data_IF_696276466468
#
_entry.id   IF_696276466468
#
_cell.length_a   1.000
_cell.length_b   1.000
_cell.length_c   1.000
_cell.angle_alpha   90.00
_cell.angle_beta   90.00
_cell.angle_gamma   90.00
#
_symmetry.space_group_name_H-M   'P 1'
#
loop_
_entity.id
_entity.type
_entity.pdbx_description
1 polymer ?
#
# COMPACT_ATOMS: atom_id res chain seq x y z
N UNK A 1 2.14 20.01 -74.57
CA UNK A 1 1.54 19.00 -74.20
C UNK A 1 0.27 18.92 -73.13
N UNK A 2 -0.45 19.38 -73.41
CA UNK A 2 -1.66 18.45 -73.64
C UNK A 2 -2.06 18.17 -72.00
N UNK A 3 -3.10 19.24 -71.32
CA UNK A 3 -4.56 18.53 -71.35
C UNK A 3 -5.09 17.90 -70.55
N UNK A 4 -6.25 17.79 -69.79
CA UNK A 4 -7.01 18.71 -69.34
C UNK A 4 -7.72 18.29 -67.79
N UNK A 5 -8.47 19.48 -67.37
CA UNK A 5 -9.51 18.99 -66.23
C UNK A 5 -10.83 17.83 -66.50
N UNK A 6 -12.07 18.23 -66.18
CA UNK A 6 -12.17 19.17 -65.29
C UNK A 6 -13.11 18.77 -64.32
N UNK A 7 -13.94 19.54 -62.65
CA UNK A 7 -15.29 19.10 -61.83
C UNK A 7 -14.65 18.04 -60.66
N UNK A 8 -15.78 18.27 -59.48
CA UNK A 8 -16.50 19.26 -59.31
C UNK A 8 -16.67 18.82 -57.62
N UNK A 9 -17.68 20.09 -56.53
CA UNK A 9 -18.49 19.93 -55.60
C UNK A 9 -17.80 19.54 -54.22
N UNK A 10 -17.49 20.88 -53.42
CA UNK A 10 -17.92 21.11 -51.82
C UNK A 10 -19.27 20.33 -51.67
N UNK A 11 -18.56 19.66 -50.25
CA UNK A 11 -20.05 19.30 -49.11
C UNK A 11 -19.47 19.68 -47.93
N UNK A 12 -19.59 20.19 -47.00
CA UNK A 12 -19.59 20.45 -45.54
C UNK A 12 -20.75 19.34 -45.51
N UNK A 13 -20.60 18.26 -44.01
CA UNK A 13 -21.47 17.87 -43.27
C UNK A 13 -20.58 17.02 -42.17
N UNK A 14 -20.79 17.63 -40.76
CA UNK A 14 -21.35 16.99 -39.66
C UNK A 14 -22.71 17.11 -39.22
N UNK A 15 -23.45 16.20 -38.62
CA UNK A 15 -23.61 15.11 -38.00
C UNK A 15 -23.84 14.21 -38.46
N UNK A 16 -23.68 12.57 -37.06
CA UNK A 16 -25.02 11.27 -37.47
C UNK A 16 -24.56 10.72 -35.91
N UNK A 17 -25.78 11.04 -35.01
CA UNK A 17 -26.02 10.27 -33.73
C UNK A 17 -26.65 9.45 -34.73
N UNK A 18 -25.79 7.86 -34.16
CA UNK A 18 -26.36 6.84 -34.39
C UNK A 18 -26.73 6.28 -33.15
N UNK A 19 -27.59 6.26 -32.39
CA UNK A 19 -28.48 5.29 -31.61
C UNK A 19 -28.53 3.55 -31.79
N UNK A 20 -27.62 3.12 -31.53
CA UNK A 20 -27.53 1.55 -32.26
C UNK A 20 -27.81 0.80 -30.52
N UNK A 21 -29.11 0.29 -30.16
CA UNK A 21 -29.25 -0.42 -29.18
C UNK A 21 -28.61 -1.82 -29.82
N UNK A 22 -27.32 -1.79 -29.27
CA UNK A 22 -26.77 -3.32 -29.26
C UNK A 22 -26.85 -4.02 -27.88
N UNK A 23 -27.60 -4.98 -28.56
CA UNK A 23 -28.70 -6.20 -28.04
C UNK A 23 -27.92 -6.80 -26.72
N UNK A 24 -28.01 -6.95 -25.38
CA UNK A 24 -27.37 -7.08 -24.43
C UNK A 24 -27.36 -8.82 -24.31
N UNK A 25 -26.05 -8.79 -24.95
CA UNK A 25 -25.07 -9.94 -24.75
C UNK A 25 -24.99 -10.52 -23.39
N UNK A 26 -25.77 -10.87 -22.39
CA UNK A 26 -24.95 -11.69 -21.36
C UNK A 26 -23.80 -11.89 -21.03
N UNK A 27 -23.15 -10.71 -20.00
CA UNK A 27 -22.12 -11.13 -20.09
C UNK A 27 -21.35 -12.24 -19.27
N UNK A 28 -20.16 -12.84 -20.29
CA UNK A 28 -19.34 -14.16 -19.59
C UNK A 28 -19.37 -14.29 -18.32
N UNK A 29 -20.08 -15.57 -17.59
CA UNK A 29 -20.23 -17.07 -16.61
C UNK A 29 -18.94 -15.87 -15.63
N UNK A 30 -19.24 -15.82 -14.74
CA UNK A 30 -18.21 -15.88 -13.62
C UNK A 30 -17.41 -16.57 -13.36
N UNK A 31 -16.02 -16.04 -14.09
CA UNK A 31 -14.71 -16.41 -13.79
C UNK A 31 -14.01 -17.36 -12.94
N UNK A 32 -14.85 -18.54 -12.30
CA UNK A 32 -14.80 -19.40 -11.51
C UNK A 32 -13.21 -19.66 -11.20
N UNK A 33 -12.18 -19.71 -10.66
CA UNK A 33 -10.99 -19.70 -10.65
C UNK A 33 -10.61 -21.34 -10.25
N UNK A 34 -10.55 -21.92 -11.33
CA UNK A 34 -10.31 -23.62 -11.25
C UNK A 34 -9.63 -24.01 -10.28
N UNK A 35 -8.88 -23.77 -9.26
CA UNK A 35 -8.09 -23.31 -8.07
C UNK A 35 -8.75 -23.76 -7.03
N UNK A 36 -10.19 -22.80 -7.07
CA UNK A 36 -10.80 -22.58 -5.42
C UNK A 36 -11.43 -24.08 -5.25
N UNK A 37 -11.41 -25.28 -4.92
CA UNK A 37 -12.39 -25.90 -4.90
C UNK A 37 -12.55 -26.58 -4.05
N UNK A 38 -13.66 -27.43 -3.61
CA UNK A 38 -13.92 -28.11 -2.27
C UNK A 38 -12.66 -29.03 -1.88
N UNK A 39 -11.94 -29.18 -2.74
CA UNK A 39 -11.01 -30.59 -1.98
C UNK A 39 -10.08 -29.16 -1.23
N UNK A 40 -9.75 -27.95 -2.46
CA UNK A 40 -8.27 -26.77 -1.72
C UNK A 40 -9.53 -26.31 -0.48
N UNK A 41 -11.03 -26.47 -0.38
CA UNK A 41 -11.60 -26.19 1.18
C UNK A 41 -11.23 -26.96 2.20
N UNK A 42 -11.42 -28.72 2.19
CA UNK A 42 -11.21 -29.43 2.96
C UNK A 42 -9.61 -29.58 3.31
N UNK A 43 -8.77 -29.53 2.45
CA UNK A 43 -7.34 -28.82 2.81
C UNK A 43 -6.79 -27.65 4.05
N UNK A 44 -7.68 -26.98 3.42
CA UNK A 44 -7.83 -25.67 5.00
C UNK A 44 -8.44 -25.70 5.86
N UNK A 45 -9.46 -26.30 6.13
CA UNK A 45 -10.11 -26.76 6.68
C UNK A 45 -9.41 -27.78 8.00
N UNK A 46 -8.94 -28.94 7.27
CA UNK A 46 -7.64 -30.11 7.91
C UNK A 46 -6.70 -29.09 8.54
N UNK A 47 -5.90 -28.42 7.73
CA UNK A 47 -4.96 -27.72 8.21
C UNK A 47 -5.36 -26.67 9.51
N UNK A 48 -6.25 -26.22 9.43
CA UNK A 48 -7.12 -25.25 10.56
C UNK A 48 -7.40 -26.19 12.06
N UNK A 49 -7.34 -27.90 11.83
CA UNK A 49 -7.72 -28.38 12.36
C UNK A 49 -9.08 -28.36 12.81
N UNK A 50 -10.06 -28.69 11.53
CA UNK A 50 -11.25 -28.48 11.21
C UNK A 50 -11.42 -30.41 11.42
N UNK A 51 -12.03 -31.30 11.84
CA UNK A 51 -12.03 -32.91 11.80
C UNK A 51 -13.24 -33.29 10.94
N UNK A 52 -13.00 -33.94 9.75
CA UNK A 52 -14.16 -34.66 9.52
C UNK A 52 -15.48 -33.42 8.57
N UNK A 53 -15.01 -32.31 8.19
CA UNK A 53 -15.91 -31.19 7.69
C UNK A 53 -17.05 -31.69 6.31
N UNK A 54 -18.29 -31.79 7.37
CA UNK A 54 -19.35 -32.27 5.95
C UNK A 54 -19.45 -31.15 5.22
N UNK A 55 -20.60 -31.50 4.18
CA UNK A 55 -20.90 -30.27 2.99
C UNK A 55 -20.40 -28.98 2.59
N UNK A 56 -19.43 -28.88 2.58
CA UNK A 56 -18.11 -28.03 2.38
C UNK A 56 -18.50 -27.72 0.85
N UNK A 57 -18.56 -26.07 0.92
CA UNK A 57 -18.87 -25.41 0.08
C UNK A 57 -17.83 -24.06 -0.01
N UNK A 58 -17.35 -23.86 -1.25
CA UNK A 58 -16.91 -22.58 -1.54
C UNK A 58 -18.20 -21.79 -2.58
N UNK A 59 -17.65 -20.43 -1.91
CA UNK A 59 -18.66 -19.53 -2.57
C UNK A 59 -17.01 -18.44 -2.54
N UNK A 60 -17.13 -18.02 -3.77
CA UNK A 60 -16.23 -16.89 -4.03
C UNK A 60 -17.53 -15.75 -4.90
N UNK A 61 -16.66 -15.30 -4.13
CA UNK A 61 -17.32 -13.42 -4.91
C UNK A 61 -16.27 -12.93 -6.06
N UNK A 62 -16.78 -12.26 -7.11
CA UNK A 62 -15.72 -11.80 -7.73
C UNK A 62 -14.67 -10.51 -6.98
N UNK A 63 -13.63 -11.40 -7.31
CA UNK A 63 -12.45 -10.07 -6.82
C UNK A 63 -12.06 -8.88 -7.06
N UNK A 64 -11.39 -8.42 -6.18
CA UNK A 64 -10.48 -6.99 -7.34
C UNK A 64 -8.97 -7.54 -7.62
N UNK A 65 -8.71 -7.54 -9.34
CA UNK A 65 -7.67 -7.93 -10.07
C UNK A 65 -7.06 -6.01 -9.83
N UNK A 66 -6.21 -6.73 -9.44
CA UNK A 66 -4.79 -5.53 -9.54
C UNK A 66 -4.07 -5.88 -10.18
N UNK A 67 -2.95 -4.82 -10.87
CA UNK A 67 -1.49 -5.01 -11.37
C UNK A 67 -0.39 -6.22 -10.79
N UNK A 68 -0.52 -6.47 -9.99
CA UNK A 68 0.21 -7.18 -8.65
C UNK A 68 -0.08 -8.64 -8.66
N UNK A 69 -1.75 -8.26 -8.33
CA UNK A 69 -2.48 -9.66 -7.71
C UNK A 69 -3.82 -9.98 -8.08
N UNK A 70 -4.59 -10.95 -7.75
CA UNK A 70 -5.79 -11.51 -7.76
C UNK A 70 -6.67 -11.71 -6.18
N UNK A 71 -7.13 -10.77 -5.71
CA UNK A 71 -7.22 -10.49 -4.62
C UNK A 71 -9.30 -11.32 -4.67
N UNK A 72 -9.25 -12.02 -3.97
CA UNK A 72 -10.74 -12.94 -3.91
C UNK A 72 -10.78 -12.98 -2.82
N UNK A 73 -12.82 -12.74 -2.25
CA UNK A 73 -13.33 -12.99 -0.94
C UNK A 73 -13.97 -14.00 -1.44
N UNK A 74 -13.64 -15.09 -0.62
CA UNK A 74 -14.34 -16.46 -0.11
C UNK A 74 -14.83 -16.98 0.80
N UNK A 75 -16.08 -17.26 0.39
CA UNK A 75 -16.35 -18.30 2.13
C UNK A 75 -16.26 -19.53 1.48
N UNK A 76 -15.96 -20.43 3.05
CA UNK A 76 -15.52 -21.30 3.01
C UNK A 76 -17.35 -21.79 3.72
N UNK A 77 -18.05 -22.20 3.82
CA UNK A 77 -19.22 -22.87 4.41
C UNK A 77 -18.96 -24.61 4.62
N UNK A 78 -19.21 -25.16 5.95
CA UNK A 78 -18.60 -26.44 6.17
C UNK A 78 -19.78 -26.88 7.34
N UNK A 79 -19.97 -27.84 7.87
CA UNK A 79 -20.37 -28.94 8.56
C UNK A 79 -19.52 -29.23 9.62
N UNK A 80 -19.60 -29.02 10.92
CA UNK A 80 -18.43 -29.60 11.89
C UNK A 80 -19.19 -29.71 13.44
N UNK A 81 -18.99 -31.33 13.59
CA UNK A 81 -19.92 -31.59 14.97
C UNK A 81 -21.22 -31.40 15.26
N UNK A 82 -21.95 -31.29 14.19
CA UNK A 82 -23.73 -30.79 13.67
C UNK A 82 -23.80 -29.63 13.28
N UNK A 83 -22.92 -28.67 13.42
CA UNK A 83 -23.12 -27.07 13.38
C UNK A 83 -22.70 -26.48 12.45
N UNK A 84 -23.37 -25.78 11.81
CA UNK A 84 -23.06 -24.82 10.12
C UNK A 84 -21.94 -24.05 10.85
N UNK A 85 -20.86 -24.02 9.64
CA UNK A 85 -19.46 -22.84 10.28
C UNK A 85 -19.49 -22.30 8.72
N UNK A 86 -19.04 -21.11 8.81
CA UNK A 86 -18.55 -20.01 7.72
C UNK A 86 -17.23 -19.49 7.93
N UNK A 87 -16.21 -19.84 7.31
CA UNK A 87 -15.01 -19.45 7.61
C UNK A 87 -15.41 -17.78 6.37
N UNK A 88 -15.18 -16.54 6.23
CA UNK A 88 -14.70 -15.93 5.30
C UNK A 88 -12.78 -15.71 5.29
N UNK A 89 -12.55 -15.29 3.73
CA UNK A 89 -11.48 -15.52 3.91
C UNK A 89 -11.25 -14.66 2.70
N UNK A 90 -9.73 -13.72 2.63
CA UNK A 90 -9.15 -13.48 1.56
C UNK A 90 -8.21 -14.38 0.65
N UNK A 91 -8.12 -14.33 -0.32
CA UNK A 91 -7.40 -15.35 -1.42
C UNK A 91 -6.76 -14.48 -2.34
N UNK A 92 -5.39 -14.64 -2.07
CA UNK A 92 -4.13 -13.43 -3.32
C UNK A 92 -3.29 -14.90 -3.82
N UNK A 93 -3.57 -14.47 -5.26
CA UNK A 93 -3.18 -15.26 -6.24
C UNK A 93 -2.02 -14.51 -7.26
N UNK A 94 -1.40 -14.79 -7.89
CA UNK A 94 -0.44 -14.01 -8.95
C UNK A 94 -1.46 -13.75 -10.11
N UNK A 95 -1.38 -12.82 -10.98
CA UNK A 95 -1.80 -12.21 -11.91
C UNK A 95 -1.91 -13.33 -13.15
N UNK A 96 -3.01 -13.39 -14.03
CA UNK A 96 -2.77 -14.32 -15.02
C UNK A 96 -2.14 -13.97 -16.62
N UNK A 97 -2.12 -12.94 -16.40
CA UNK A 97 -1.51 -12.58 -17.94
C UNK A 97 -0.24 -12.74 -17.50
N UNK A 98 1.04 -13.16 -18.53
CA UNK A 98 2.18 -13.97 -18.35
C UNK A 98 2.98 -12.73 -18.00
N UNK A 99 3.21 -11.66 -18.02
CA UNK A 99 3.88 -10.43 -18.18
C UNK A 99 3.64 -9.61 -16.74
N UNK A 100 2.76 -9.77 -16.22
CA UNK A 100 2.18 -9.71 -14.68
C UNK A 100 2.46 -10.37 -13.67
N UNK A 101 2.48 -11.80 -13.87
CA UNK A 101 3.27 -12.68 -13.54
C UNK A 101 4.82 -12.91 -13.29
N UNK A 102 5.19 -12.53 -14.45
CA UNK A 102 6.88 -12.38 -14.36
C UNK A 102 7.05 -11.10 -13.90
N UNK A 103 7.03 -9.96 -13.85
CA UNK A 103 7.31 -8.95 -13.17
C UNK A 103 7.07 -8.63 -11.62
N UNK A 104 5.71 -10.07 -11.18
CA UNK A 104 5.50 -9.64 -9.82
C UNK A 104 7.00 -11.09 -9.53
N UNK A 105 7.15 -11.89 -10.53
CA UNK A 105 8.17 -13.05 -9.92
C UNK A 105 9.39 -12.56 -9.82
N UNK A 106 9.95 -11.52 -10.62
CA UNK A 106 11.24 -10.86 -10.59
C UNK A 106 11.41 -10.00 -9.51
N UNK A 107 10.34 -9.32 -9.31
CA UNK A 107 10.70 -8.20 -7.82
C UNK A 107 9.91 -8.80 -6.69
N UNK A 108 9.65 -10.44 -6.60
CA UNK A 108 9.26 -11.22 -5.86
C UNK A 108 8.15 -10.05 -4.69
N UNK A 109 7.28 -9.81 -4.91
CA UNK A 109 6.36 -9.70 -4.37
C UNK A 109 5.74 -10.29 -3.27
N UNK A 110 4.69 -11.24 -4.42
CA UNK A 110 4.09 -12.23 -3.94
C UNK A 110 4.77 -13.10 -3.15
N UNK A 111 6.04 -13.49 -3.09
CA UNK A 111 6.86 -14.53 -2.46
C UNK A 111 7.66 -13.15 -0.85
N UNK A 112 7.46 -11.83 -0.67
CA UNK A 112 7.90 -11.15 0.11
C UNK A 112 6.73 -10.93 1.05
N UNK A 113 5.28 -10.80 0.69
CA UNK A 113 4.29 -11.09 1.32
C UNK A 113 3.61 -12.13 1.88
N UNK A 114 4.12 -13.27 1.56
CA UNK A 114 3.79 -15.08 2.00
C UNK A 114 4.93 -14.82 3.02
N UNK A 115 6.45 -14.17 2.94
CA UNK A 115 7.26 -14.97 3.90
C UNK A 115 7.22 -13.62 5.27
N UNK A 116 6.57 -12.33 4.86
CA UNK A 116 6.21 -11.57 5.67
C UNK A 116 4.93 -12.16 6.80
N UNK A 117 3.83 -12.72 6.30
CA UNK A 117 3.23 -13.57 7.15
C UNK A 117 3.72 -14.79 7.66
N UNK A 118 4.44 -15.45 6.89
CA UNK A 118 5.10 -17.20 7.54
C UNK A 118 6.11 -16.61 8.23
N UNK A 119 7.18 -15.65 8.35
CA UNK A 119 8.92 -16.20 8.88
C UNK A 119 8.24 -14.19 9.96
N UNK A 120 8.00 -13.45 9.31
CA UNK A 120 8.53 -12.47 10.08
C UNK A 120 7.66 -12.09 10.95
N UNK A 121 6.23 -11.99 10.57
CA UNK A 121 5.13 -11.23 11.38
C UNK A 121 4.60 -12.20 12.89
N UNK A 122 5.04 -13.46 12.26
CA UNK A 122 5.17 -14.70 14.06
C UNK A 122 6.07 -14.06 14.75
N UNK A 123 7.54 -13.96 14.28
CA UNK A 123 8.48 -13.49 15.30
C UNK A 123 8.14 -12.13 16.07
N UNK A 124 7.41 -10.91 15.41
CA UNK A 124 7.48 -9.87 15.63
C UNK A 124 6.12 -9.92 16.99
N UNK A 125 5.07 -10.78 16.69
CA UNK A 125 3.81 -11.30 17.26
C UNK A 125 3.89 -11.46 18.54
N UNK A 126 5.34 -12.59 18.73
CA UNK A 126 5.50 -13.19 19.80
C UNK A 126 6.47 -12.36 20.60
N UNK A 127 7.44 -11.17 20.03
CA UNK A 127 7.69 -10.16 21.15
C UNK A 127 6.67 -9.16 21.65
N UNK A 128 5.68 -9.16 20.82
CA UNK A 128 4.85 -8.21 21.08
C UNK A 128 3.77 -9.28 22.51
N UNK A 129 3.37 -10.18 22.36
CA UNK A 129 2.55 -10.82 23.34
C UNK A 129 3.50 -11.37 25.00
N UNK A 130 4.46 -10.99 24.43
CA UNK A 130 5.73 -11.30 25.48
C UNK A 130 5.62 -9.93 26.55
N UNK A 131 5.59 -9.00 26.05
CA UNK A 131 5.90 -7.60 26.22
C UNK A 131 4.82 -6.77 26.66
N UNK A 132 3.49 -7.06 26.28
CA UNK A 132 1.99 -6.51 26.07
C UNK A 132 1.10 -7.49 26.66
N UNK A 133 1.18 -8.83 26.80
CA UNK A 133 0.16 -9.72 26.77
C UNK A 133 -0.49 -10.51 25.45
N UNK A 134 -1.53 -11.47 25.60
CA UNK A 134 -2.08 -12.32 24.27
C UNK A 134 -2.69 -11.51 23.60
N UNK A 135 -2.84 -11.70 22.36
CA UNK A 135 -3.46 -10.71 21.33
C UNK A 135 -3.23 -9.55 21.38
N UNK A 136 -1.73 -9.14 21.74
CA UNK A 136 -1.28 -7.76 21.53
C UNK A 136 -0.22 -7.96 20.37
N UNK A 137 -0.52 -8.66 19.30
CA UNK A 137 -0.01 -8.79 18.17
C UNK A 137 0.70 -7.56 17.21
N UNK A 138 0.73 -7.60 16.37
CA UNK A 138 1.06 -7.18 14.71
C UNK A 138 -0.75 -6.70 14.45
N UNK A 139 -1.21 -5.43 13.74
CA UNK A 139 -2.67 -5.34 13.68
C UNK A 139 -2.78 -5.38 12.22
N UNK A 140 -3.00 -6.69 11.83
CA UNK A 140 -2.58 -7.67 10.40
C UNK A 140 -3.89 -8.67 10.24
N UNK A 141 -4.00 -9.13 9.02
CA UNK A 141 -5.15 -10.40 9.19
C UNK A 141 -4.26 -11.39 10.02
N UNK A 142 -4.81 -12.45 10.20
CA UNK A 142 -4.41 -14.23 10.19
C UNK A 142 -4.49 -14.45 9.13
N UNK A 143 -2.84 -14.69 9.00
CA UNK A 143 -2.75 -15.92 7.93
C UNK A 143 -3.14 -16.90 7.89
N UNK A 144 -3.96 -18.11 7.43
CA UNK A 144 -4.87 -19.06 7.26
C UNK A 144 -4.21 -20.26 6.53
N UNK A 145 -3.47 -20.13 5.33
CA UNK A 145 -2.21 -20.61 4.68
C UNK A 145 -1.77 -19.74 3.71
N UNK A 146 -0.30 -20.38 3.61
CA UNK A 146 0.00 -19.66 2.33
C UNK A 146 1.42 -20.77 1.49
N UNK A 147 1.13 -20.68 0.56
CA UNK A 147 2.15 -21.18 -0.53
C UNK A 147 3.40 -20.53 -1.44
N UNK A 148 4.55 -20.89 -1.22
CA UNK A 148 5.62 -19.96 -2.28
C UNK A 148 5.01 -20.37 -3.44
N UNK A 149 6.07 -19.84 -4.44
CA UNK A 149 5.85 -20.64 -5.77
C UNK A 149 7.08 -21.88 -5.75
N UNK A 150 6.82 -22.35 -6.52
CA UNK A 150 8.28 -23.51 -6.71
C UNK A 150 9.15 -23.20 -7.60
N UNK A 151 9.12 -22.33 -8.47
CA UNK A 151 9.46 -21.95 -9.51
C UNK A 151 9.75 -20.18 -9.72
N UNK A 152 10.25 -19.48 -10.50
CA UNK A 152 10.01 -17.94 -10.86
C UNK A 152 9.09 -18.10 -11.98
N UNK A 153 7.91 -17.36 -11.40
CA UNK A 153 6.91 -17.50 -12.14
C UNK A 153 5.33 -18.32 -11.71
N UNK A 154 5.74 -19.50 -10.76
CA UNK A 154 4.99 -20.40 -10.45
C UNK A 154 3.63 -19.82 -9.79
N UNK A 155 2.76 -20.95 -9.22
CA UNK A 155 1.52 -20.73 -8.56
C UNK A 155 1.96 -20.58 -7.07
N UNK A 156 2.08 -19.19 -6.99
CA UNK A 156 1.70 -18.78 -5.03
C UNK A 156 0.87 -18.20 -5.04
N UNK A 157 0.24 -18.79 -3.09
CA UNK A 157 -1.05 -18.63 -2.87
C UNK A 157 -1.14 -18.09 -1.55
N UNK A 158 -1.54 -16.82 -1.14
CA UNK A 158 -1.55 -16.24 0.61
C UNK A 158 -3.44 -16.31 0.91
N UNK A 159 -3.38 -17.17 1.93
CA UNK A 159 -4.87 -16.82 2.00
C UNK A 159 -4.93 -16.43 4.13
N UNK A 160 -5.37 -14.98 3.84
CA UNK A 160 -5.92 -14.36 4.81
C UNK A 160 -7.59 -14.34 5.54
N UNK A 161 -7.71 -14.37 6.57
CA UNK A 161 -8.76 -14.15 7.26
C UNK A 161 -9.21 -13.00 6.84
N UNK A 162 -10.60 -12.75 6.50
CA UNK A 162 -12.03 -11.55 6.24
C UNK A 162 -12.27 -10.43 7.11
N UNK A 163 -11.38 -9.61 7.37
CA UNK A 163 -11.56 -8.97 8.42
C UNK A 163 -12.92 -8.08 8.08
N UNK A 164 -13.44 -8.26 7.31
CA UNK A 164 -14.87 -7.55 7.08
C UNK A 164 -15.86 -8.11 7.71
N UNK A 165 -16.10 -8.94 7.46
CA UNK A 165 -16.85 -10.12 8.03
C UNK A 165 -16.65 -9.81 9.81
N UNK A 166 -16.00 -9.08 10.68
CA UNK A 166 -15.67 -8.94 12.03
C UNK A 166 -16.13 -7.43 12.09
N UNK A 167 -16.34 -6.41 11.26
CA UNK A 167 -17.04 -5.41 11.09
C UNK A 167 -15.77 -4.20 10.38
N UNK A 168 -14.54 -4.94 9.85
CA UNK A 168 -13.63 -3.87 9.36
C UNK A 168 -13.97 -3.26 8.21
N UNK A 169 -13.90 -2.12 7.69
CA UNK A 169 -14.27 -1.45 6.04
C UNK A 169 -12.82 -0.78 5.65
N UNK A 170 -13.09 -0.33 4.34
CA UNK A 170 -12.06 0.77 3.89
C UNK A 170 -12.19 2.02 3.77
N UNK A 171 -11.71 3.17 4.23
CA UNK A 171 -11.58 4.14 4.21
C UNK A 171 -11.87 4.97 2.69
N UNK A 172 -12.97 5.62 2.22
CA UNK A 172 -13.18 6.35 1.12
C UNK A 172 -12.04 7.17 0.65
N UNK A 173 -11.21 6.68 -0.43
CA UNK A 173 -9.64 7.26 -0.75
C UNK A 173 -10.47 8.67 -1.19
N UNK A 174 -11.10 9.23 -1.74
CA UNK A 174 -11.75 10.49 -2.31
C UNK A 174 -12.00 11.71 -0.91
N UNK A 175 -12.25 11.22 -0.24
CA UNK A 175 -12.98 11.78 1.43
C UNK A 175 -11.95 12.03 2.09
N UNK A 176 -10.89 11.11 2.25
CA UNK A 176 -9.44 11.34 2.95
C UNK A 176 -9.91 10.25 4.59
N UNK A 177 -9.27 10.18 5.45
CA UNK A 177 -9.22 9.68 6.79
C UNK A 177 -9.62 10.80 7.97
N UNK A 178 -10.59 10.38 9.04
CA UNK A 178 -10.87 10.75 10.21
C UNK A 178 -9.89 11.37 10.98
N UNK A 179 -9.23 11.99 11.82
CA UNK A 179 -8.58 11.84 13.10
C UNK A 179 -8.33 11.02 13.73
N UNK A 180 -9.70 10.43 13.98
CA UNK A 180 -8.98 9.11 14.61
C UNK A 180 -8.82 7.90 13.80
N UNK A 181 -9.24 7.72 12.84
CA UNK A 181 -8.32 6.92 12.23
C UNK A 181 -7.22 6.76 11.48
N UNK A 182 -7.00 8.25 11.22
CA UNK A 182 -5.38 8.35 11.05
C UNK A 182 -4.39 8.26 12.14
N UNK A 183 -5.26 8.71 13.62
CA UNK A 183 -4.11 8.13 14.74
C UNK A 183 -4.04 6.90 14.79
N UNK A 184 -5.02 6.28 14.69
CA UNK A 184 -5.04 4.53 14.91
C UNK A 184 -4.28 3.56 13.48
N UNK A 185 -4.31 4.58 12.51
CA UNK A 185 -2.90 4.01 11.65
C UNK A 185 -1.89 4.26 11.74
N UNK A 186 -1.20 5.06 12.28
CA UNK A 186 0.02 6.25 13.70
C UNK A 186 0.48 5.04 14.29
N UNK A 187 -0.96 4.73 15.11
CA UNK A 187 -0.58 3.88 16.78
C UNK A 187 -0.32 2.41 15.77
N UNK A 188 -0.65 1.64 14.77
CA UNK A 188 -0.34 0.76 14.09
C UNK A 188 0.97 0.81 13.31
N UNK A 189 1.50 1.47 12.85
CA UNK A 189 2.62 2.16 12.34
C UNK A 189 3.63 2.23 13.45
N UNK A 190 3.59 2.51 14.51
CA UNK A 190 4.19 2.93 15.64
C UNK A 190 4.45 1.55 16.46
N UNK A 191 3.69 0.59 16.22
CA UNK A 191 3.41 -0.74 16.56
C UNK A 191 4.75 -1.16 15.88
N UNK A 192 4.82 -1.95 14.96
CA UNK A 192 5.83 -2.09 14.00
C UNK A 192 7.12 -1.82 13.95
N UNK A 193 6.93 -0.43 13.72
CA UNK A 193 8.37 0.48 14.12
C UNK A 193 9.02 -0.11 15.60
N UNK A 194 8.87 -0.15 16.75
CA UNK A 194 8.78 -0.64 18.13
C UNK A 194 9.27 -1.77 18.01
N UNK A 195 8.69 -2.92 17.63
CA UNK A 195 8.70 -4.30 17.21
C UNK A 195 9.50 -4.47 16.75
N UNK A 196 10.35 -4.08 15.66
CA UNK A 196 11.26 -4.02 14.81
C UNK A 196 12.38 -3.36 15.13
N UNK A 197 12.48 -1.93 16.04
CA UNK A 197 13.74 -1.86 16.45
C UNK A 197 14.50 -2.59 17.92
N UNK A 198 13.16 -3.33 18.55
CA UNK A 198 13.12 -4.60 19.97
C UNK A 198 13.98 -5.28 19.22
N UNK A 199 13.37 -6.47 18.48
CA UNK A 199 13.97 -7.17 17.79
C UNK A 199 15.65 -7.13 17.21
N UNK A 200 15.56 -5.72 16.16
CA UNK A 200 16.60 -5.28 15.64
C UNK A 200 18.34 -5.51 17.15
N UNK A 201 17.76 -5.04 17.60
CA UNK A 201 18.69 -4.64 19.42
C UNK A 201 19.31 -6.19 19.59
N UNK A 202 17.75 -7.20 19.73
CA UNK A 202 18.05 -8.65 20.70
C UNK A 202 18.93 -9.22 19.72
N UNK A 203 18.70 -9.11 17.93
CA UNK A 203 19.07 -10.29 17.42
C UNK A 203 20.22 -9.76 15.98
N UNK A 204 20.42 -8.40 15.88
CA UNK A 204 21.22 -7.85 15.34
C UNK A 204 20.39 -7.33 13.63
N UNK A 205 21.27 -6.78 12.75
CA UNK A 205 20.98 -6.35 11.35
C UNK A 205 19.16 -7.41 10.80
N UNK A 206 18.28 -6.73 10.67
CA UNK A 206 16.97 -7.36 10.32
C UNK A 206 17.16 -8.11 8.76
N UNK A 207 18.08 -7.21 8.19
CA UNK A 207 18.07 -7.77 6.62
C UNK A 207 19.21 -9.20 6.48
N UNK A 208 19.93 -9.07 7.29
CA UNK A 208 20.46 -10.67 7.74
C UNK A 208 19.69 -11.64 7.97
N UNK A 209 19.10 -11.55 8.87
CA UNK A 209 17.66 -12.31 8.93
C UNK A 209 16.77 -12.78 8.26
N UNK A 210 15.96 -11.56 7.15
CA UNK A 210 15.01 -11.37 6.54
C UNK A 210 15.80 -11.09 4.96
N UNK A 211 16.73 -11.96 4.20
CA UNK A 211 16.95 -11.42 3.12
C UNK A 211 15.76 -11.34 1.93
N UNK A 212 14.67 -11.50 2.36
CA UNK A 212 13.54 -10.89 1.47
C UNK A 212 12.96 -9.42 1.72
N UNK A 213 13.38 -8.98 2.37
CA UNK A 213 13.14 -7.53 2.38
C UNK A 213 13.35 -6.92 1.92
N UNK A 214 12.44 -5.48 1.01
CA UNK A 214 12.89 -5.26 -0.51
C UNK A 214 13.99 -4.22 -0.52
N UNK A 215 14.73 -4.83 -1.15
CA UNK A 215 16.45 -4.31 -1.09
C UNK A 215 16.30 -2.51 -1.99
N UNK A 216 16.91 -1.77 -1.53
CA UNK A 216 17.16 -0.62 -1.54
C UNK A 216 17.43 -0.02 -3.21
N UNK A 217 17.91 -0.70 -3.51
CA UNK A 217 18.45 -0.80 -4.77
C UNK A 217 17.54 -1.07 -5.90
N UNK A 218 16.51 -2.18 -5.46
CA UNK A 218 15.43 -2.65 -6.51
C UNK A 218 14.35 -1.28 -6.21
N UNK A 219 14.10 -0.78 -5.18
CA UNK A 219 13.43 0.30 -4.54
C UNK A 219 14.08 1.55 -5.69
N UNK A 220 14.93 2.07 -5.65
CA UNK A 220 15.80 3.66 -6.85
C UNK A 220 15.14 3.16 -8.17
N UNK A 221 15.59 1.89 -8.65
CA UNK A 221 14.84 1.65 -9.93
C UNK A 221 13.45 1.91 -10.12
N UNK A 222 12.60 1.24 -9.46
CA UNK A 222 11.23 1.50 -9.11
C UNK A 222 10.66 2.67 -9.19
N UNK A 223 11.26 3.34 -7.85
CA UNK A 223 10.67 4.82 -8.33
C UNK A 223 11.57 5.28 -8.93
N UNK A 224 12.95 5.73 -9.87
CA UNK A 224 13.20 6.28 -11.33
C UNK A 224 12.00 6.20 -12.33
N UNK A 225 11.54 4.83 -12.27
CA UNK A 225 10.00 4.47 -13.48
C UNK A 225 8.66 5.08 -12.84
N UNK A 226 8.53 5.40 -11.58
CA UNK A 226 7.48 6.07 -10.82
C UNK A 226 7.70 7.33 -11.31
N UNK A 227 8.92 8.03 -11.08
CA UNK A 227 9.19 9.38 -11.53
C UNK A 227 9.02 10.03 -12.69
N UNK A 228 10.04 8.96 -13.40
CA UNK A 228 10.01 9.27 -14.83
C UNK A 228 8.17 9.34 -15.75
N UNK A 229 7.36 8.73 -14.78
CA UNK A 229 6.22 8.58 -15.49
C UNK A 229 5.29 9.75 -14.87
N UNK A 230 5.07 9.88 -13.72
CA UNK A 230 4.03 10.82 -12.78
C UNK A 230 4.56 11.94 -12.71
N UNK A 231 6.01 12.33 -12.62
CA UNK A 231 6.33 13.78 -12.74
C UNK A 231 5.78 14.78 -13.74
N UNK A 232 5.89 14.17 -14.77
CA UNK A 232 5.54 14.86 -16.12
C UNK A 232 3.67 14.82 -16.29
N UNK A 233 2.91 14.38 -15.67
CA UNK A 233 1.52 14.25 -15.71
C UNK A 233 1.59 14.88 -14.72
N UNK A 234 1.80 15.36 -13.49
CA UNK A 234 1.54 16.35 -12.37
C UNK A 234 1.92 17.56 -13.04
N UNK A 235 2.80 17.69 -13.79
CA UNK A 235 3.53 19.16 -14.09
C UNK A 235 2.28 19.49 -15.39
N UNK A 236 1.81 18.50 -16.24
CA UNK A 236 1.08 18.82 -17.19
C UNK A 236 -0.52 19.24 -16.25
N UNK A 237 -0.91 18.45 -15.98
CA UNK A 237 -1.74 18.69 -14.62
C UNK A 237 -1.94 19.97 -13.92
N UNK A 238 -0.74 20.73 -13.39
CA UNK A 238 -0.63 21.91 -12.49
C UNK A 238 -0.48 23.24 -14.16
N UNK A 239 0.27 22.79 -14.96
CA UNK A 239 0.46 23.27 -16.20
C UNK A 239 -1.00 24.05 -16.90
N UNK A 240 -2.05 23.27 -16.52
CA UNK A 240 -3.08 23.60 -16.80
C UNK A 240 -3.69 24.59 -16.23
N UNK A 241 -3.33 24.98 -15.07
CA UNK A 241 -4.16 25.72 -14.38
C UNK A 241 -3.37 27.06 -13.98
N UNK A 242 -3.78 28.21 -13.82
CA UNK A 242 -3.18 29.88 -14.32
C UNK A 242 -3.04 30.14 -12.94
N UNK A 243 -3.44 29.42 -11.62
CA UNK A 243 -2.71 29.52 -10.19
C UNK A 243 -1.63 28.90 -10.01
N UNK A 244 -1.05 27.89 -10.47
CA UNK A 244 0.02 27.02 -10.31
C UNK A 244 1.37 27.16 -11.26
N UNK A 245 1.56 28.74 -11.74
CA UNK A 245 3.03 28.42 -12.45
C UNK A 245 4.03 28.14 -11.70
N UNK A 246 4.11 28.92 -10.71
CA UNK A 246 5.37 28.30 -9.54
C UNK A 246 5.51 27.09 -8.93
N UNK A 247 4.39 26.30 -9.08
CA UNK A 247 4.24 25.01 -8.68
C UNK A 247 4.67 24.12 -9.73
N UNK A 248 4.01 24.32 -11.03
CA UNK A 248 4.69 23.50 -11.93
C UNK A 248 5.98 23.74 -12.00
N UNK A 249 6.63 25.41 -12.16
CA UNK A 249 8.14 25.23 -12.08
C UNK A 249 9.03 24.74 -11.59
N UNK A 250 8.34 24.23 -10.25
CA UNK A 250 9.22 23.72 -8.83
C UNK A 250 8.97 21.72 -9.66
N UNK A 251 7.77 21.39 -9.70
CA UNK A 251 7.78 19.86 -10.28
C UNK A 251 8.25 19.84 -11.33
N UNK A 252 8.82 20.59 -12.48
CA UNK A 252 9.88 20.47 -13.70
C UNK A 252 11.35 20.12 -13.11
N UNK A 253 11.35 21.33 -12.01
CA UNK A 253 12.47 21.83 -11.67
C UNK A 253 13.04 20.24 -10.92
N UNK A 254 12.25 19.75 -10.21
CA UNK A 254 11.89 18.76 -9.44
C UNK A 254 12.54 17.20 -10.08
N UNK A 255 11.37 17.11 -11.60
CA UNK A 255 11.83 15.93 -12.15
C UNK A 255 13.10 15.70 -13.40
N UNK A 256 13.91 17.02 -12.95
CA UNK A 256 15.50 16.96 -13.51
C UNK A 256 16.24 16.79 -12.74
N UNK A 257 16.07 16.31 -11.22
CA UNK A 257 16.85 16.20 -10.48
C UNK A 257 16.49 15.07 -9.75
N UNK A 258 15.36 14.68 -9.92
CA UNK A 258 14.90 13.61 -8.85
C UNK A 258 15.82 12.27 -9.06
N UNK A 259 16.36 11.61 -10.62
CA UNK A 259 17.15 10.41 -10.10
C UNK A 259 18.49 10.86 -9.41
N UNK A 260 18.97 12.17 -9.20
CA UNK A 260 20.05 12.44 -7.77
C UNK A 260 19.38 12.44 -6.69
N UNK A 261 18.82 12.87 -6.08
CA UNK A 261 17.67 12.83 -5.53
C UNK A 261 17.60 11.02 -4.29
N UNK A 262 17.49 10.20 -5.29
CA UNK A 262 16.40 8.94 -4.92
C UNK A 262 17.80 8.11 -4.11
N UNK A 263 19.17 8.58 -3.85
CA UNK A 263 19.89 7.88 -3.42
C UNK A 263 19.74 8.59 -1.69
N UNK A 264 19.45 10.26 -1.70
CA UNK A 264 19.33 10.39 -0.70
C UNK A 264 18.12 10.23 0.13
N UNK A 265 16.86 10.29 -0.82
CA UNK A 265 15.37 9.93 -0.23
C UNK A 265 15.48 8.06 0.04
N UNK A 266 15.56 7.45 -0.58
CA UNK A 266 15.88 6.33 0.15
C UNK A 266 16.49 5.46 0.99
N UNK A 267 17.90 5.84 1.04
CA UNK A 267 18.57 5.71 2.35
C UNK A 267 18.14 5.11 3.40
N UNK A 268 18.47 3.94 4.12
CA UNK A 268 17.91 3.88 5.30
C UNK A 268 18.35 4.06 6.13
N UNK A 269 18.22 5.50 7.73
CA UNK A 269 18.75 5.93 8.69
C UNK A 269 18.87 4.93 10.02
N UNK A 270 20.07 4.27 10.75
CA UNK A 270 20.61 3.78 11.54
C UNK A 270 19.68 4.87 13.03
N UNK A 271 18.87 4.00 13.86
CA UNK A 271 18.52 2.62 14.01
C UNK A 271 17.43 2.24 12.71
N UNK A 272 17.80 1.64 11.86
CA UNK A 272 16.78 1.08 10.43
C UNK A 272 15.33 0.40 11.23
N UNK A 273 14.09 -0.03 11.74
CA UNK A 273 13.33 -0.59 11.87
C UNK A 273 12.61 -0.86 10.48
N UNK A 274 11.76 -1.51 10.55
CA UNK A 274 10.78 -2.30 9.50
C UNK A 274 10.09 -0.83 8.79
N UNK A 275 9.79 -1.00 7.89
CA UNK A 275 8.66 0.35 7.49
C UNK A 275 7.77 -0.88 6.28
N UNK A 276 6.40 -0.65 6.59
CA UNK A 276 5.18 -1.10 5.62
C UNK A 276 5.87 -0.49 4.13
N UNK A 277 6.57 0.65 3.69
CA UNK A 277 6.70 1.09 2.75
C UNK A 277 5.83 2.00 1.52
N UNK A 278 4.39 1.15 1.98
CA UNK A 278 3.10 1.83 1.39
C UNK A 278 1.99 1.84 2.20
N UNK A 279 1.78 2.58 2.72
CA UNK A 279 1.27 2.85 4.24
C UNK A 279 0.16 4.14 3.52
N UNK A 280 -0.72 3.86 2.77
CA UNK A 280 -1.88 4.24 2.59
C UNK A 280 -2.99 4.20 2.96
N UNK A 281 -4.17 5.18 2.80
CA UNK A 281 -5.61 4.23 3.42
C UNK A 281 -6.20 3.44 2.71
N UNK A 282 -5.46 3.00 1.41
CA UNK A 282 -6.20 2.44 0.42
C UNK A 282 -5.52 0.52 1.12
N UNK A 283 -4.47 0.68 1.70
CA UNK A 283 -3.79 -0.74 2.44
C UNK A 283 -4.40 -0.89 3.38
N UNK A 284 -5.17 0.10 4.41
CA UNK A 284 -5.84 0.30 5.68
C UNK A 284 -7.54 -0.34 5.72
N UNK A 285 -7.09 -1.00 6.95
CA UNK A 285 -8.86 -1.24 6.92
C UNK A 285 -9.01 -0.77 8.64
N UNK A 286 -10.25 -0.55 9.00
CA UNK A 286 -10.96 0.36 10.01
C UNK A 286 -11.91 -0.11 10.76
N UNK A 287 -12.28 0.06 12.14
CA UNK A 287 -13.26 -0.77 13.11
C UNK A 287 -13.27 0.38 14.01
N UNK A 288 -14.69 1.14 14.21
CA UNK A 288 -15.02 1.45 15.48
C UNK A 288 -15.65 0.13 16.33
N UNK A 289 -14.71 0.61 17.48
CA UNK A 289 -15.31 -0.63 18.81
C UNK A 289 -14.86 0.24 19.76
N UNK A 290 -15.98 0.49 20.85
CA UNK A 290 -16.19 1.03 22.11
C UNK A 290 -15.56 2.64 22.03
N UNK A 291 -15.96 3.18 21.33
CA UNK A 291 -15.36 4.73 20.74
C UNK A 291 -14.32 4.75 20.58
N UNK A 292 -13.20 3.54 20.11
CA UNK A 292 -11.48 4.03 19.89
C UNK A 292 -11.95 3.43 17.90
N UNK A 293 -11.38 4.05 17.05
CA UNK A 293 -10.97 3.81 15.90
C UNK A 293 -9.85 2.07 16.05
N UNK A 294 -10.12 1.32 15.64
CA UNK A 294 -8.91 0.17 15.50
C UNK A 294 -8.44 0.17 13.80
N UNK A 295 -7.38 -0.04 13.38
CA UNK A 295 -6.97 0.21 12.32
C UNK A 295 -6.25 -1.73 11.84
N UNK A 296 -5.94 -2.23 10.65
CA UNK A 296 -5.74 -3.45 10.43
C UNK A 296 -4.82 -2.73 9.21
N UNK A 297 -3.42 -3.47 9.12
CA UNK A 297 -2.80 -2.71 7.97
C UNK A 297 -2.45 -4.50 6.63
N UNK A 298 -3.12 -3.94 5.63
CA UNK A 298 -2.73 -5.06 4.89
C UNK A 298 -1.87 -4.47 3.39
N UNK A 299 -1.56 -5.71 2.67
CA UNK A 299 -0.55 -5.88 1.19
C UNK A 299 1.07 -5.66 1.91
N UNK A 300 1.59 -6.31 2.31
CA UNK A 300 3.26 -6.29 3.43
C UNK A 300 4.15 -6.52 1.92
N UNK A 301 3.54 -6.48 0.25
CA UNK A 301 4.81 -6.42 -0.67
C UNK A 301 5.77 -5.76 -0.65
N UNK A 302 5.52 -4.22 0.32
CA UNK A 302 6.87 -3.43 0.07
C UNK A 302 7.25 -3.00 1.73
N UNK A 303 7.41 -4.37 2.16
CA UNK A 303 8.14 -4.56 3.44
C UNK A 303 9.57 -4.11 3.19
N UNK A 304 10.26 -3.40 3.45
CA UNK A 304 11.68 -3.06 4.13
C UNK A 304 12.29 -2.28 5.20
N UNK A 305 13.54 -2.46 4.87
CA UNK A 305 14.37 -1.21 6.30
C UNK A 305 13.84 -0.20 5.52
N UNK A 306 13.59 0.94 6.21
CA UNK A 306 12.93 2.39 6.15
C UNK A 306 13.43 3.16 7.28
N UNK A 307 12.82 4.57 7.12
CA UNK A 307 12.90 5.61 8.00
C UNK A 307 11.47 5.25 8.60
N UNK A 308 10.96 5.58 9.96
CA UNK A 308 9.22 5.70 10.22
C UNK A 308 9.03 6.82 9.79
N UNK A 309 9.44 7.84 9.40
CA UNK A 309 8.89 8.52 8.68
C UNK A 309 8.04 8.77 7.04
N UNK A 310 8.85 7.75 6.88
CA UNK A 310 8.43 7.77 5.14
C UNK A 310 6.50 7.39 5.29
N UNK A 311 6.40 6.29 6.91
CA UNK A 311 5.00 5.74 6.46
C UNK A 311 4.43 6.64 6.95
N UNK A 312 4.64 7.48 7.82
CA UNK A 312 4.15 8.41 8.48
C UNK A 312 3.72 9.78 7.15
N UNK A 313 4.78 10.27 6.76
CA UNK A 313 4.50 11.27 5.68
C UNK A 313 3.47 10.84 4.48
N UNK A 314 3.68 9.00 3.78
CA UNK A 314 2.87 8.76 2.84
C UNK A 314 1.09 9.38 3.64
N UNK A 315 0.98 8.77 4.66
CA UNK A 315 0.10 8.77 5.16
C UNK A 315 -0.31 9.92 5.28
N UNK A 316 0.12 10.90 5.73
CA UNK A 316 -0.34 12.23 5.85
C UNK A 316 -0.50 12.83 4.86
N UNK A 317 0.28 12.87 3.60
CA UNK A 317 0.20 13.13 2.39
C UNK A 317 -1.27 12.72 0.99
N UNK A 318 -0.85 11.20 1.18
CA UNK A 318 -1.99 10.59 0.16
C UNK A 318 -3.32 10.67 1.13
N UNK A 319 -3.85 10.46 2.32
CA UNK A 319 -4.97 9.76 2.67
C UNK A 319 -5.27 11.02 3.62
N UNK A 320 -4.93 12.74 4.31
CA UNK A 320 -5.43 13.09 4.53
C UNK A 320 -6.21 14.03 4.28
N UNK A 321 -7.13 14.65 4.31
CA UNK A 321 -7.26 16.28 3.64
C UNK A 321 -6.48 17.16 4.20
N UNK A 322 -6.75 18.14 3.00
CA UNK A 322 -5.72 19.16 3.20
C UNK A 322 -6.07 20.77 4.50
N UNK A 323 -6.80 20.68 4.70
CA UNK A 323 -7.39 21.05 5.71
C UNK A 323 -6.52 20.56 7.43
N UNK A 324 -7.13 18.85 7.27
CA UNK A 324 -6.73 18.44 8.29
C UNK A 324 -5.02 18.04 8.34
N UNK A 325 -4.95 18.10 7.27
CA UNK A 325 -3.05 17.95 7.42
C UNK A 325 -2.42 19.32 7.59
N UNK A 326 -2.49 20.38 7.65
CA UNK A 326 -2.56 21.76 8.21
C UNK A 326 -3.03 21.90 9.64
N UNK A 327 -4.33 21.73 10.08
CA UNK A 327 -4.68 21.76 11.28
C UNK A 327 -4.06 21.00 12.31
N UNK A 328 -3.66 19.30 12.14
CA UNK A 328 -3.53 18.27 13.08
C UNK A 328 -2.54 17.88 12.80
N UNK A 329 -1.75 17.63 11.55
CA UNK A 329 -0.56 16.90 10.77
C UNK A 329 0.27 17.16 11.80
N UNK A 330 0.95 17.98 12.67
CA UNK A 330 2.10 18.51 13.63
C UNK A 330 1.46 17.57 14.90
N UNK A 331 0.58 17.54 15.44
CA UNK A 331 -0.06 17.08 16.29
C UNK A 331 0.29 15.15 16.04
N UNK A 332 -0.32 15.07 15.19
CA UNK A 332 -0.21 13.62 14.54
C UNK A 332 1.00 12.80 14.29
N UNK A 333 2.11 13.81 13.97
CA UNK A 333 3.52 13.73 14.31
C UNK A 333 3.84 13.24 15.51
N UNK A 334 3.89 14.02 16.13
CA UNK A 334 3.97 13.86 17.59
C UNK A 334 2.95 12.49 18.88
N UNK A 335 1.80 12.89 18.22
CA UNK A 335 1.20 11.12 18.47
C UNK A 335 2.07 9.83 18.55
N UNK A 336 2.27 10.24 17.17
CA UNK A 336 2.98 8.68 16.48
C UNK A 336 4.28 8.59 17.40
N UNK A 337 5.10 9.54 17.89
CA UNK A 337 6.39 9.72 18.07
C UNK A 337 6.44 9.30 19.39
N UNK A 338 5.17 9.81 20.40
CA UNK A 338 4.79 9.81 21.81
C UNK A 338 4.68 7.95 21.73
N UNK A 339 3.98 7.62 21.10
CA UNK A 339 3.14 6.26 20.98
C UNK A 339 4.85 5.23 20.86
N UNK A 340 5.41 5.83 19.78
CA UNK A 340 6.71 4.65 19.41
C UNK A 340 7.80 4.68 20.66
N UNK A 341 7.62 5.44 21.01
CA UNK A 341 8.63 5.39 22.42
C UNK A 341 7.76 4.77 23.73
N UNK A 342 6.80 5.17 24.00
CA UNK A 342 5.87 4.21 24.98
C UNK A 342 6.32 2.58 24.94
N UNK A 343 6.12 2.25 23.42
CA UNK A 343 6.34 0.84 23.11
C UNK A 343 7.04 0.55 23.21
N UNK A 344 8.70 1.06 22.28
CA UNK A 344 10.23 0.88 22.35
C UNK A 344 10.16 0.96 24.14
N UNK A 345 10.08 1.84 25.26
CA UNK A 345 10.45 1.78 26.35
C UNK A 345 9.87 0.23 27.04
N UNK A 346 8.60 -0.41 26.49
CA UNK A 346 7.85 -1.58 27.35
C UNK A 346 8.93 -2.60 26.54
N UNK A 347 9.30 -2.70 25.41
CA UNK A 347 9.99 -3.63 24.39
C UNK A 347 11.31 -3.55 24.87
N UNK A 348 11.55 -3.06 25.55
CA UNK A 348 13.08 -2.78 26.07
C UNK A 348 13.79 -1.76 25.51
N UNK A 349 13.73 -1.18 23.99
CA UNK A 349 14.52 -0.84 22.86
C UNK A 349 14.49 1.06 22.97
N UNK A 350 13.95 1.35 24.78
CA UNK A 350 14.19 2.81 24.69
C UNK A 350 15.20 3.67 23.97
N UNK A 351 16.56 3.49 24.04
CA UNK A 351 17.18 3.90 23.65
C UNK A 351 17.11 4.13 21.72
N UNK A 352 16.98 3.43 21.24
CA UNK A 352 16.48 3.44 19.66
C UNK A 352 15.24 3.98 20.00
N UNK A 353 13.80 3.84 20.52
CA UNK A 353 12.86 4.71 20.30
C UNK A 353 13.28 6.21 20.68
N UNK A 354 13.68 6.33 21.53
CA UNK A 354 13.84 7.91 21.48
C UNK A 354 14.69 8.70 20.50
N UNK A 355 15.98 7.75 19.89
CA UNK A 355 16.70 8.28 18.56
C UNK A 355 15.80 8.64 17.60
N UNK A 356 14.71 7.89 17.17
CA UNK A 356 13.72 7.53 15.79
C UNK A 356 13.44 8.90 16.38
N UNK A 357 12.20 8.95 17.15
CA UNK A 357 10.92 10.39 17.88
C UNK A 357 12.59 11.44 17.71
N UNK A 358 13.54 11.82 18.38
CA UNK A 358 13.94 13.14 17.71
C UNK A 358 14.18 13.49 16.26
N UNK A 359 14.61 11.96 15.42
CA UNK A 359 14.97 12.32 14.09
C UNK A 359 13.55 12.83 13.26
N UNK A 360 12.13 12.07 13.62
CA UNK A 360 11.31 12.64 12.86
C UNK A 360 11.09 13.75 12.70
N UNK A 361 10.69 15.05 13.13
CA UNK A 361 10.71 16.64 12.70
C UNK A 361 12.15 16.80 11.77
N UNK A 362 12.96 16.50 12.27
CA UNK A 362 14.39 17.06 11.08
C UNK A 362 14.23 15.92 9.37
N UNK A 363 13.44 14.68 9.81
CA UNK A 363 13.34 13.61 8.64
C UNK A 363 11.79 14.54 7.93
N UNK A 364 11.32 15.25 8.03
CA UNK A 364 10.22 15.46 7.31
C UNK A 364 10.06 15.73 6.08
N UNK A 365 11.05 17.03 5.72
CA UNK A 365 11.47 17.25 4.62
C UNK A 365 11.72 16.46 3.31
N UNK A 366 12.94 15.32 3.72
CA UNK A 366 12.94 14.18 3.11
C UNK A 366 11.68 13.12 2.32
N UNK A 367 10.94 12.87 3.75
CA UNK A 367 10.28 12.03 3.79
C UNK A 367 9.17 12.10 2.92
N UNK A 368 8.77 13.56 3.00
CA UNK A 368 7.60 14.35 2.16
C UNK A 368 7.96 14.48 1.23
N UNK A 369 9.09 14.52 0.52
CA UNK A 369 9.54 14.64 -0.76
C UNK A 369 9.30 13.34 -1.47
N UNK A 370 9.55 12.14 -0.50
CA UNK A 370 9.72 11.07 -1.09
C UNK A 370 8.12 10.68 -1.33
N UNK A 371 7.29 10.79 -0.91
CA UNK A 371 6.10 10.52 -0.03
C UNK A 371 5.11 11.02 -1.58
N UNK A 372 5.54 12.35 -1.54
CA UNK A 372 5.05 13.06 -3.04
C UNK A 372 5.48 12.31 -4.13
N UNK A 373 6.80 12.33 -4.46
CA UNK A 373 7.21 11.42 -5.34
C UNK A 373 6.63 10.05 -5.80
N UNK A 374 6.01 8.93 -5.15
CA UNK A 374 5.47 7.92 -4.67
C UNK A 374 3.75 8.27 -5.46
N UNK A 375 3.30 9.35 -4.62
CA UNK A 375 1.86 9.97 -5.26
C UNK A 375 2.22 10.79 -6.90
N UNK A 376 2.94 11.23 -6.79
CA UNK A 376 2.83 11.51 -8.28
C UNK A 376 3.11 10.20 -9.64
N UNK A 377 3.95 8.87 -8.75
CA UNK A 377 3.58 8.01 -9.44
C UNK A 377 2.14 6.80 -9.94
N UNK A 378 1.69 7.56 -8.99
CA UNK A 378 0.41 7.07 -9.14
C UNK A 378 -1.05 8.02 -9.17
N UNK A 379 -0.23 9.04 -9.72
CA UNK A 379 -1.33 9.90 -10.35
C UNK A 379 -2.49 9.78 -11.09
N UNK A 380 -2.67 8.50 -11.79
CA UNK A 380 -3.63 7.83 -12.25
C UNK A 380 -4.88 7.29 -11.21
N UNK A 381 -4.17 7.21 -10.06
CA UNK A 381 -5.29 7.34 -8.97
C UNK A 381 -6.32 8.50 -8.43
N UNK A 382 -5.42 9.75 -8.77
CA UNK A 382 -6.14 11.01 -7.94
C UNK A 382 -6.53 11.16 -9.48
N UNK A 383 -5.89 11.52 -10.34
CA UNK A 383 -6.73 12.56 -11.65
C UNK A 383 -7.96 11.69 -12.23
N UNK A 384 -8.76 12.56 -12.37
CA UNK A 384 -10.62 12.53 -12.71
C UNK A 384 -11.50 12.42 -11.75
N UNK A 385 -11.03 12.28 -9.95
CA UNK A 385 -11.28 12.46 -9.48
C UNK A 385 -11.29 13.54 -8.46
N UNK A 386 -12.34 14.91 -8.30
CA UNK A 386 -11.84 16.13 -8.41
C UNK A 386 -11.53 15.94 -6.49
N UNK A 387 -11.92 15.99 -5.69
CA UNK A 387 -11.35 15.74 -4.43
C UNK A 387 -10.47 15.14 -4.33
N UNK A 388 -9.77 13.86 -5.27
CA UNK A 388 -8.11 13.55 -5.15
C UNK A 388 -7.45 14.31 -5.77
N UNK A 389 -7.77 15.06 -6.64
CA UNK A 389 -7.25 15.96 -7.81
C UNK A 389 -6.99 17.23 -6.91
N UNK A 390 -7.37 17.82 -6.02
CA UNK A 390 -7.26 18.78 -5.15
C UNK A 390 -6.88 18.39 -4.07
N UNK A 391 -6.65 17.45 -3.31
CA UNK A 391 -5.71 16.85 -2.43
C UNK A 391 -4.71 16.72 -2.81
N UNK A 392 -3.96 16.10 -3.89
CA UNK A 392 -2.75 16.42 -4.88
C UNK A 392 -2.12 18.06 -5.09
N UNK A 393 -3.08 18.12 -6.23
CA UNK A 393 -2.92 19.98 -5.84
C UNK A 393 -2.37 20.55 -4.42
N UNK A 394 -3.06 20.80 -3.93
CA UNK A 394 -2.73 21.11 -2.44
C UNK A 394 -1.49 20.80 -1.45
N UNK A 395 -1.10 19.26 -1.63
CA UNK A 395 0.24 18.78 -1.29
C UNK A 395 1.26 19.28 -2.10
N UNK A 396 1.17 19.49 -3.16
CA UNK A 396 2.10 19.98 -3.85
C UNK A 396 2.61 21.87 -3.68
N UNK A 397 1.34 22.45 -3.36
CA UNK A 397 1.55 23.51 -3.04
C UNK A 397 1.96 23.69 -1.54
N UNK A 398 1.39 23.25 -0.36
CA UNK A 398 2.19 23.11 0.56
C UNK A 398 4.07 22.60 0.87
N UNK A 399 4.02 21.69 -0.05
CA UNK A 399 5.48 21.74 -0.34
C UNK A 399 6.69 22.25 -0.78
N UNK A 400 5.50 22.90 -1.76
CA UNK A 400 6.07 24.18 -2.37
C UNK A 400 6.51 25.56 -1.27
N UNK A 401 5.94 25.81 -0.60
CA UNK A 401 5.89 26.53 0.49
C UNK A 401 6.80 26.46 1.72
N UNK A 402 7.07 25.10 1.81
CA UNK A 402 7.96 24.69 2.70
C UNK A 402 9.12 24.47 2.39
N UNK A 403 9.25 25.67 0.90
CA UNK A 403 11.23 25.03 0.20
C UNK A 403 10.99 23.35 -0.04
N UNK A 404 10.25 22.30 0.13
CA UNK A 404 10.66 21.15 0.11
C UNK A 404 11.15 20.85 -1.42
N UNK A 405 10.08 21.21 -2.20
CA UNK A 405 10.51 20.80 -3.51
C UNK A 405 11.93 21.50 -4.50
N UNK A 406 12.68 21.58 -3.58
CA UNK A 406 13.83 22.51 -3.69
C UNK A 406 15.02 21.49 -3.09
N UNK A 407 14.50 20.74 -2.04
CA UNK A 407 15.91 19.98 -1.49
C UNK A 407 16.77 19.78 -2.44
N UNK A 408 18.10 19.45 -2.06
CA UNK A 408 18.96 19.31 -2.01
C UNK A 408 19.65 17.72 -1.86
N UNK A 409 20.35 17.50 -2.74
CA UNK A 409 21.14 15.87 -2.61
C UNK A 409 21.79 16.14 -1.09
N UNK A 410 21.70 15.09 -0.19
CA UNK A 410 23.18 15.46 0.75
C UNK A 410 24.40 15.11 -0.46
N UNK A 411 25.24 16.44 0.28
CA UNK A 411 26.74 16.05 -0.33
C UNK A 411 27.30 14.95 0.32
N UNK A 412 27.51 14.00 0.04
CA UNK A 412 28.00 12.82 0.51
C UNK A 412 29.48 13.35 1.19
N UNK A 413 29.12 13.08 2.48
CA UNK A 413 30.48 13.65 3.59
C UNK A 413 31.51 12.26 3.84
#
# INVERSE_FOLDING_TARGET
>A
MQAGGPDSAAISEAPSSGSEESDCEVGPEADADTALTEEWARELLSAAGVVAPQEVRVESRAGVAGALSRVLAVTVRYESDGEREALPLVVKLPPRDPFGRLFVAEAQFDTREILFYTELAPVLNRLAEEAFGPGQGLPIPKCVKARLPDEIGGDSELVLEDVTSIGFDSADFAEGLTVERARAALYAAARLHALSLALREREGPLDQRFDFLFPCERAAAGYLRLVRRGLPQLEAFLRGRTDCIEEAAAVSALSARAPSLLGTLLRPAEPAPLAHADFWSGNLLFREKEGQSECIALDWQMVSLGRPMDDVALLLLSSLTPDMRRAVGESLIEEYGDRLEAECMTLGAAAAGAEVRRGLKPDWPRAALRALLLCAGSVDVALGEPRAESRLLEAVRDLHAQGILSLKPDNDA
#
